data_IF_385144348467
#
_entry.id   IF_385144348467
#
_cell.length_a   1.000
_cell.length_b   1.000
_cell.length_c   1.000
_cell.angle_alpha   90.00
_cell.angle_beta   90.00
_cell.angle_gamma   90.00
#
_symmetry.space_group_name_H-M   'P 1'
#
loop_
_entity.id
_entity.type
_entity.pdbx_description
1 polymer ?
#
# COMPACT_ATOMS: atom_id res chain seq x y z
N UNK A 1 -0.73 -8.87 -12.80
CA UNK A 1 -2.15 -9.00 -11.80
C UNK A 1 -2.81 -8.18 -12.48
N UNK A 2 -3.64 -8.03 -13.70
CA UNK A 2 -4.78 -6.74 -13.65
C UNK A 2 -5.50 -6.44 -12.40
N UNK A 3 -5.59 -5.31 -12.20
CA UNK A 3 -6.66 -5.32 -10.94
C UNK A 3 -8.67 -5.71 -10.91
N UNK A 4 -8.80 -6.33 -12.29
CA UNK A 4 -9.82 -6.87 -12.44
C UNK A 4 -10.24 -8.07 -11.96
N UNK A 5 -8.51 -8.82 -11.94
CA UNK A 5 -8.08 -9.90 -11.85
C UNK A 5 -7.72 -10.28 -10.46
N UNK A 6 -7.94 -8.96 -9.49
CA UNK A 6 -7.42 -8.91 -8.05
C UNK A 6 -7.67 -10.08 -7.50
N UNK A 7 -8.56 -10.81 -7.18
CA UNK A 7 -9.26 -11.71 -6.91
C UNK A 7 -8.56 -12.83 -7.01
N UNK A 8 -7.83 -12.88 -8.06
CA UNK A 8 -6.88 -14.04 -7.56
C UNK A 8 -6.03 -14.29 -6.78
N UNK A 9 -5.73 -13.25 -5.60
CA UNK A 9 -4.77 -13.06 -4.41
C UNK A 9 -5.18 -14.10 -3.23
N UNK A 10 -6.36 -14.75 -3.83
CA UNK A 10 -7.49 -15.09 -2.68
C UNK A 10 -6.74 -16.59 -2.90
N UNK A 11 -6.64 -16.60 -4.29
CA UNK A 11 -5.90 -18.60 -4.11
C UNK A 11 -4.91 -18.68 -3.64
N UNK A 12 -4.72 -20.15 -2.77
CA UNK A 12 -4.12 -20.72 -1.46
C UNK A 12 -2.79 -20.77 -2.07
N UNK A 13 -2.65 -20.97 -3.98
CA UNK A 13 -1.26 -21.30 -4.40
C UNK A 13 -0.62 -20.05 -4.46
N UNK A 14 1.30 -20.72 -3.97
CA UNK A 14 1.91 -19.62 -4.59
C UNK A 14 1.72 -18.91 -5.93
N UNK A 15 1.48 -17.58 -6.09
CA UNK A 15 1.55 -16.76 -7.39
C UNK A 15 2.76 -17.03 -8.09
N UNK A 16 2.89 -17.23 -9.57
CA UNK A 16 4.09 -16.76 -10.25
C UNK A 16 4.84 -15.14 -9.86
N UNK A 17 4.39 -14.90 -9.43
CA UNK A 17 5.10 -13.14 -9.39
C UNK A 17 4.77 -12.43 -8.21
N UNK A 18 5.63 -12.85 -7.01
CA UNK A 18 5.36 -12.45 -5.95
C UNK A 18 6.39 -10.94 -5.49
N UNK A 19 7.35 -10.97 -6.41
CA UNK A 19 8.13 -9.83 -6.38
C UNK A 19 8.58 -9.54 -7.52
N UNK A 20 9.01 -8.07 -7.58
CA UNK A 20 9.52 -7.53 -8.83
C UNK A 20 8.01 -6.23 -9.63
N UNK A 21 8.38 -6.46 -10.77
CA UNK A 21 7.43 -5.32 -11.26
C UNK A 21 7.32 -5.27 -12.36
N UNK A 22 6.11 -5.53 -13.23
CA UNK A 22 6.11 -5.27 -14.39
C UNK A 22 4.91 -4.01 -15.41
N UNK A 23 5.51 -4.00 -16.53
CA UNK A 23 4.32 -3.25 -17.16
C UNK A 23 3.10 -4.10 -17.93
N UNK A 24 1.86 -3.82 -17.77
CA UNK A 24 0.90 -4.52 -18.25
C UNK A 24 0.20 -4.16 -19.58
N UNK A 25 -0.46 -5.09 -20.30
CA UNK A 25 -0.73 -4.98 -21.71
C UNK A 25 -1.51 -3.69 -21.60
N UNK A 26 -2.29 -3.06 -21.05
CA UNK A 26 -3.03 -1.73 -20.96
C UNK A 26 -2.10 -0.77 -20.97
N UNK A 27 -0.74 -0.76 -20.35
CA UNK A 27 0.68 -0.40 -19.92
C UNK A 27 0.38 0.35 -18.36
N UNK A 28 -0.70 -0.06 -17.67
CA UNK A 28 -0.23 -0.05 -16.28
C UNK A 28 0.81 -0.51 -16.05
N UNK A 29 1.54 0.14 -14.45
CA UNK A 29 2.83 -0.56 -13.68
C UNK A 29 2.01 -1.26 -13.10
N UNK A 30 2.87 -2.47 -13.07
CA UNK A 30 2.35 -3.34 -11.62
C UNK A 30 3.48 -3.96 -10.90
N UNK A 31 3.54 -3.39 -9.53
CA UNK A 31 4.44 -4.00 -8.70
C UNK A 31 3.94 -4.43 -7.76
N UNK A 32 4.55 -6.30 -7.46
CA UNK A 32 4.52 -6.63 -6.49
C UNK A 32 5.91 -6.71 -5.32
N UNK A 33 5.63 -6.91 -3.97
CA UNK A 33 6.40 -7.10 -3.08
C UNK A 33 5.66 -8.07 -1.76
N UNK A 34 6.72 -8.82 -1.61
CA UNK A 34 6.01 -10.06 -0.57
C UNK A 34 7.48 -10.22 0.73
N UNK A 35 6.76 -9.56 1.63
CA UNK A 35 7.53 -9.13 2.96
C UNK A 35 6.80 -10.20 3.82
N UNK A 36 7.93 -10.92 4.67
CA UNK A 36 7.97 -11.19 5.91
C UNK A 36 8.05 -10.51 7.01
N UNK A 37 6.96 -10.27 7.97
CA UNK A 37 7.14 -9.88 8.95
C UNK A 37 6.96 -11.00 10.42
N UNK A 38 8.36 -11.30 10.62
CA UNK A 38 8.47 -12.14 11.70
C UNK A 38 8.01 -11.48 13.18
N UNK A 39 7.16 -12.44 13.72
CA UNK A 39 6.21 -12.09 15.03
C UNK A 39 5.36 -10.96 15.07
N UNK A 40 5.26 -10.43 13.81
CA UNK A 40 3.49 -9.93 12.94
C UNK A 40 2.56 -10.58 13.51
N UNK A 41 1.60 -9.97 13.07
CA UNK A 41 -0.01 -10.31 12.75
C UNK A 41 -0.87 -9.31 12.03
N UNK A 42 -1.33 -9.86 11.21
CA UNK A 42 -2.57 -8.88 10.79
C UNK A 42 -3.28 -7.98 11.50
N UNK A 43 -3.83 -8.24 12.62
CA UNK A 43 -4.44 -7.37 13.72
C UNK A 43 -3.39 -6.70 13.98
N UNK A 44 -1.76 -6.67 13.98
CA UNK A 44 -0.82 -5.60 14.57
C UNK A 44 -1.19 -4.60 13.37
N UNK A 45 -0.70 -4.64 11.81
CA UNK A 45 -1.44 -4.43 10.54
C UNK A 45 -1.83 -2.92 10.46
N UNK A 46 -3.13 -3.84 10.84
CA UNK A 46 -4.55 -3.25 10.72
C UNK A 46 -4.65 -2.19 11.97
N UNK A 47 -4.19 -2.51 12.99
CA UNK A 47 -4.12 -1.42 13.81
C UNK A 47 -3.09 -0.28 13.90
N UNK A 48 -2.02 -0.79 13.57
CA UNK A 48 -1.00 0.34 12.79
C UNK A 48 -1.48 1.17 11.89
N UNK A 49 -2.52 0.74 10.75
CA UNK A 49 -2.79 2.17 9.71
C UNK A 49 -3.86 2.78 10.92
N UNK A 50 -4.56 2.17 11.57
CA UNK A 50 -5.47 3.11 12.62
C UNK A 50 -4.32 3.83 13.68
N UNK A 51 -2.95 3.51 14.19
CA UNK A 51 -2.56 3.63 15.43
C UNK A 51 -1.97 5.30 14.56
N UNK A 52 -1.49 4.93 13.52
CA UNK A 52 -0.19 6.23 12.62
C UNK A 52 -1.04 7.08 12.23
N UNK A 53 -0.66 8.90 13.35
CA UNK A 53 -1.46 9.48 13.28
C UNK A 53 -0.99 10.64 13.19
N UNK A 54 0.06 10.77 13.57
CA UNK A 54 1.21 11.79 13.70
C UNK A 54 2.79 11.44 12.63
N UNK A 55 3.48 13.11 12.48
CA UNK A 55 4.74 12.83 11.49
C UNK A 55 5.69 11.81 12.39
N UNK A 56 6.04 12.11 13.35
CA UNK A 56 7.30 11.12 14.41
C UNK A 56 6.67 9.68 13.86
N UNK A 57 5.53 9.26 14.10
CA UNK A 57 5.08 7.91 13.87
C UNK A 57 5.60 7.76 12.45
N UNK A 58 5.05 8.34 11.28
CA UNK A 58 5.05 8.44 9.95
C UNK A 58 6.87 7.95 9.72
N UNK A 59 7.60 8.87 10.27
CA UNK A 59 8.93 8.73 10.18
C UNK A 59 9.69 7.74 10.98
N UNK A 60 8.74 6.87 11.87
CA UNK A 60 9.46 5.50 12.46
C UNK A 60 9.15 4.48 11.59
N UNK A 61 8.33 4.97 10.44
CA UNK A 61 8.09 3.15 9.21
C UNK A 61 9.21 3.89 8.39
N UNK A 62 9.35 4.31 8.02
CA UNK A 62 10.77 4.54 7.31
C UNK A 62 11.44 6.01 7.29
N UNK A 63 12.26 5.76 7.85
CA UNK A 63 13.52 7.34 8.71
C UNK A 63 13.58 8.29 7.37
N UNK A 64 14.06 7.12 6.65
CA UNK A 64 15.04 7.99 5.11
C UNK A 64 14.06 8.41 4.41
N UNK A 65 12.68 7.90 4.12
CA UNK A 65 11.97 8.39 3.34
C UNK A 65 11.01 9.38 3.53
N UNK A 66 10.36 9.12 5.01
CA UNK A 66 8.76 9.33 5.31
C UNK A 66 9.16 10.93 6.02
N UNK A 67 8.67 11.82 5.41
CA UNK A 67 9.32 12.86 5.95
C UNK A 67 7.62 14.04 6.74
N UNK A 68 6.68 13.74 6.19
CA UNK A 68 5.62 14.41 6.76
C UNK A 68 4.16 13.72 6.51
N UNK A 69 3.60 14.06 7.67
CA UNK A 69 1.94 13.68 7.16
C UNK A 69 1.07 14.27 7.46
N UNK A 70 -0.49 14.43 7.42
CA UNK A 70 -1.55 14.35 8.03
C UNK A 70 -2.44 13.70 7.59
N UNK A 71 -3.60 13.32 8.33
CA UNK A 71 -4.95 12.93 7.82
C UNK A 71 -5.99 14.04 8.08
N UNK A 72 -7.08 13.70 6.57
CA UNK A 72 -8.06 14.56 6.42
C UNK A 72 -9.37 13.55 6.40
N UNK A 73 -10.46 14.07 6.48
CA UNK A 73 -11.80 13.09 5.84
C UNK A 73 -12.18 12.36 7.35
N UNK A 74 -12.70 11.14 7.57
CA UNK A 74 -13.61 10.59 8.22
C UNK A 74 -12.62 9.96 9.80
N UNK A 75 -11.20 10.47 9.63
CA UNK A 75 -10.62 10.23 10.75
C UNK A 75 -10.50 10.59 12.39
N UNK A 76 -11.48 10.01 13.15
CA UNK A 76 -12.20 9.79 14.15
C UNK A 76 -12.82 9.46 15.04
N UNK A 77 -13.06 7.71 14.41
CA UNK A 77 -13.69 6.60 14.91
C UNK A 77 -12.41 5.83 15.49
N UNK A 78 -10.85 5.83 15.30
CA UNK A 78 -10.40 4.78 15.11
C UNK A 78 -10.50 4.03 14.19
N UNK A 79 -11.00 3.73 13.18
CA UNK A 79 -10.75 3.11 12.13
C UNK A 79 -9.79 4.45 10.53
N UNK A 80 -8.95 3.90 9.69
CA UNK A 80 -8.44 4.42 9.38
C UNK A 80 -9.29 4.45 7.62
N UNK A 81 -10.14 3.44 7.44
CA UNK A 81 -10.65 3.65 6.27
C UNK A 81 -11.75 5.16 6.14
N UNK A 82 -12.09 5.27 5.26
CA UNK A 82 -12.11 6.45 4.21
C UNK A 82 -11.56 7.72 4.37
N UNK A 83 -11.01 7.36 5.60
CA UNK A 83 -9.27 8.61 5.84
C UNK A 83 -8.69 8.94 4.65
N UNK A 84 -8.11 10.06 4.35
CA UNK A 84 -6.97 10.17 3.37
C UNK A 84 -5.61 10.99 4.55
N UNK A 85 -4.96 9.96 4.27
CA UNK A 85 -3.46 10.25 4.21
C UNK A 85 -2.82 11.06 3.42
N UNK A 86 -2.05 12.23 3.65
CA UNK A 86 -1.27 13.20 3.33
C UNK A 86 -0.22 13.49 3.42
N UNK A 87 0.68 13.01 2.60
CA UNK A 87 1.94 12.53 2.65
C UNK A 87 2.65 13.38 2.28
N UNK A 88 4.22 13.74 2.45
CA UNK A 88 5.29 14.20 1.80
C UNK A 88 6.43 12.82 2.47
N UNK A 89 6.96 12.29 1.19
CA UNK A 89 7.91 11.14 1.47
C UNK A 89 8.94 11.00 -0.33
N UNK A 90 9.62 10.86 -0.26
CA UNK A 90 10.62 10.13 -1.00
C UNK A 90 10.44 8.76 -1.25
N UNK A 91 10.83 8.19 -2.41
CA UNK A 91 10.37 7.11 -3.12
C UNK A 91 11.86 6.11 -3.67
N UNK A 92 12.70 6.64 -2.40
CA UNK A 92 14.46 6.19 -2.85
C UNK A 92 15.22 7.27 -3.39
N UNK A 93 14.86 8.16 -3.40
CA UNK A 93 15.59 9.41 -4.14
C UNK A 93 15.44 10.28 -3.29
N UNK A 94 16.45 11.91 -4.31
CA UNK A 94 16.40 13.27 -2.91
C UNK A 94 15.08 13.78 -3.45
N UNK A 95 14.02 13.34 -4.60
CA UNK A 95 12.53 14.52 -4.71
C UNK A 95 11.80 14.11 -3.59
N UNK A 96 10.78 15.15 -3.53
CA UNK A 96 9.97 14.89 -1.73
C UNK A 96 8.52 14.74 -2.75
N UNK A 97 7.83 13.47 -2.99
CA UNK A 97 6.70 13.23 -3.55
C UNK A 97 5.71 13.98 -2.43
N UNK A 98 4.61 15.00 -2.68
CA UNK A 98 3.70 15.20 -2.11
C UNK A 98 2.19 14.57 -2.68
N UNK A 99 1.58 13.22 -1.82
CA UNK A 99 0.97 12.58 -2.26
C UNK A 99 -0.29 12.37 -1.11
N UNK A 100 -1.66 11.94 -2.18
CA UNK A 100 -2.53 11.70 -1.09
C UNK A 100 -2.81 9.98 -1.28
N UNK A 101 -3.73 9.77 0.05
CA UNK A 101 -3.43 8.04 0.03
C UNK A 101 -4.52 7.57 0.27
N UNK A 102 -6.27 7.60 0.16
CA UNK A 102 -7.44 7.60 -0.02
C UNK A 102 -7.61 6.11 0.59
N UNK A 103 -7.56 5.16 1.88
CA UNK A 103 -8.24 3.95 2.07
C UNK A 103 -9.79 3.91 2.34
N UNK A 104 -9.61 2.19 1.57
CA UNK A 104 -10.85 2.13 1.28
C UNK A 104 -11.56 0.95 1.11
N UNK A 105 -12.59 0.29 1.81
CA UNK A 105 -12.93 -1.25 1.73
C UNK A 105 -12.68 -2.04 1.00
N UNK A 106 -11.67 -2.78 1.36
CA UNK A 106 -11.30 -3.84 0.57
C UNK A 106 -12.22 -4.98 -0.16
N UNK A 107 -13.25 -4.54 0.01
CA UNK A 107 -14.93 -5.31 -0.36
C UNK A 107 -14.85 -4.14 -1.42
N UNK A 108 -14.57 -3.44 -1.99
CA UNK A 108 -14.37 -2.66 -3.47
C UNK A 108 -14.13 -3.39 -4.75
N UNK A 109 -13.46 -3.91 -4.27
CA UNK A 109 -12.26 -4.92 -5.41
C UNK A 109 -12.15 -6.25 -5.04
N UNK A 110 -12.25 -7.03 -3.67
CA UNK A 110 -12.18 -8.11 -3.06
C UNK A 110 -13.56 -8.22 -2.52
N UNK A 111 -13.74 -9.96 -3.36
CA UNK A 111 -14.66 -11.07 -2.70
C UNK A 111 -14.22 -11.22 -1.28
N UNK A 112 -14.67 -10.15 -0.09
CA UNK A 112 -13.98 -10.77 1.59
C UNK A 112 -15.24 -11.46 1.92
N UNK A 113 -16.06 -12.62 1.25
CA UNK A 113 -16.36 -13.62 1.65
C UNK A 113 -15.91 -14.68 1.94
N UNK A 114 -14.62 -14.76 0.73
CA UNK A 114 -13.72 -15.66 0.81
C UNK A 114 -12.42 -15.47 1.73
N UNK A 115 -12.15 -14.56 2.52
CA UNK A 115 -10.57 -14.10 3.24
C UNK A 115 -11.08 -15.18 4.25
N UNK A 116 -11.70 -15.99 4.78
CA UNK A 116 -11.31 -17.07 5.85
C UNK A 116 -11.15 -17.91 5.45
N UNK A 117 -11.91 -18.68 3.71
CA UNK A 117 -10.87 -19.96 2.99
C UNK A 117 -9.72 -18.99 2.62
N UNK A 118 -9.70 -17.67 2.79
CA UNK A 118 -7.97 -17.88 1.76
C UNK A 118 -7.11 -17.91 2.98
N UNK A 119 -7.36 -17.49 4.44
CA UNK A 119 -6.51 -17.58 5.15
C UNK A 119 -6.02 -15.91 5.18
N UNK A 120 -6.77 -14.79 4.74
CA UNK A 120 -6.55 -13.39 4.88
C UNK A 120 -6.54 -12.98 6.46
N UNK A 121 -5.86 -12.15 6.76
CA UNK A 121 -6.12 -12.17 8.43
C UNK A 121 -6.57 -10.38 8.27
N UNK A 122 -5.91 -9.57 7.33
CA UNK A 122 -6.19 -8.10 7.24
C UNK A 122 -5.77 -7.96 5.49
N UNK A 123 -6.68 -7.14 5.09
CA UNK A 123 -6.45 -6.70 3.76
C UNK A 123 -6.22 -4.95 3.93
N UNK A 124 -5.24 -4.51 3.57
CA UNK A 124 -5.00 -2.43 3.30
C UNK A 124 -5.10 -2.31 2.10
N UNK A 125 -6.72 -1.67 1.16
CA UNK A 125 -6.61 -1.12 -0.06
C UNK A 125 -6.68 0.57 0.22
N UNK A 126 -5.57 1.00 -1.10
CA UNK A 126 -6.17 2.51 -0.44
C UNK A 126 -5.97 2.94 -2.41
N UNK A 127 -6.40 3.81 -2.73
CA UNK A 127 -6.19 5.04 -4.20
C UNK A 127 -5.00 6.15 -3.88
N UNK A 128 -4.22 5.78 -4.34
CA UNK A 128 -2.64 7.16 -4.21
C UNK A 128 -3.16 7.89 -5.41
N UNK A 129 -2.59 9.41 -5.16
CA UNK A 129 -2.73 10.29 -5.70
C UNK A 129 -1.76 11.60 -5.93
N UNK A 130 -1.37 12.22 -6.57
CA UNK A 130 -0.39 13.96 -6.46
C UNK A 130 -1.76 14.69 -5.20
N UNK A 131 -1.10 15.17 -4.53
CA UNK A 131 -2.36 15.36 -3.26
C UNK A 131 -2.76 16.78 -4.20
N UNK A 132 -2.02 17.87 -5.23
CA UNK A 132 -2.42 18.99 -5.51
C UNK A 132 -3.60 18.50 -6.43
N UNK A 133 -3.79 18.03 -7.28
CA UNK A 133 -4.74 17.39 -7.95
C UNK A 133 -5.73 16.10 -7.57
N UNK A 134 -7.09 16.69 -8.29
CA UNK A 134 -8.73 15.88 -8.33
C UNK A 134 -8.50 14.54 -8.74
N UNK A 135 -7.22 14.18 -8.92
CA UNK A 135 -6.90 13.41 -9.88
C UNK A 135 -6.36 11.87 -9.10
N UNK A 136 -6.49 10.43 -8.81
CA UNK A 136 -5.81 9.37 -7.98
C UNK A 136 -5.35 8.51 -9.33
N UNK A 137 -4.07 8.24 -9.25
CA UNK A 137 -3.24 7.51 -10.22
C UNK A 137 -2.64 6.29 -9.91
N UNK A 138 -3.22 5.82 -8.86
CA UNK A 138 -3.11 3.74 -8.66
C UNK A 138 -3.56 3.74 -7.46
N UNK A 139 -3.27 1.96 -7.36
CA UNK A 139 -3.84 1.37 -6.45
C UNK A 139 -2.63 1.08 -5.46
N UNK A 140 -2.79 0.31 -4.47
CA UNK A 140 -2.17 -0.28 -3.66
C UNK A 140 -3.03 -1.01 -2.46
N UNK A 141 -2.71 -2.24 -2.67
CA UNK A 141 -3.11 -2.93 -1.95
C UNK A 141 -2.21 -4.00 -0.94
N UNK A 142 -2.06 -4.13 0.18
CA UNK A 142 -1.44 -4.91 1.09
C UNK A 142 -2.27 -6.19 1.16
N UNK A 143 -2.27 -7.41 1.31
CA UNK A 143 -2.78 -8.50 1.90
C UNK A 143 -1.86 -9.59 2.50
N UNK A 144 -2.28 -9.52 3.51
CA UNK A 144 -1.74 -9.67 5.11
C UNK A 144 -2.14 -11.53 5.06
N UNK A 145 -1.19 -12.55 5.20
CA UNK A 145 -1.88 -13.58 6.13
C UNK A 145 -0.69 -14.39 7.04
N UNK A 146 -1.34 -14.63 8.36
CA UNK A 146 -0.66 -15.31 9.35
C UNK A 146 -0.07 -16.45 8.93
N UNK A 147 0.91 -16.87 9.91
CA UNK A 147 1.88 -17.91 9.67
C UNK A 147 2.34 -18.62 10.94
N UNK A 148 3.11 -19.59 11.80
CA UNK A 148 3.22 -19.63 12.65
C UNK A 148 4.21 -18.87 13.38
N UNK A 149 5.22 -18.29 12.27
CA UNK A 149 6.23 -17.49 12.73
C UNK A 149 6.41 -16.03 12.72
N UNK A 150 4.74 -15.57 12.50
CA UNK A 150 4.54 -14.07 12.19
C UNK A 150 3.49 -13.83 11.42
N UNK A 151 3.55 -12.69 10.05
CA UNK A 151 3.04 -12.97 8.73
C UNK A 151 3.71 -12.58 7.91
N UNK A 152 2.59 -13.11 6.59
CA UNK A 152 3.75 -12.50 5.65
C UNK A 152 2.40 -11.55 4.91
N UNK A 153 3.17 -10.36 4.49
CA UNK A 153 2.14 -9.20 3.53
C UNK A 153 2.58 -9.30 2.27
N UNK A 154 1.59 -9.77 1.25
CA UNK A 154 1.44 -9.60 -0.11
C UNK A 154 1.31 -8.38 -0.63
N UNK A 155 2.13 -7.35 -0.99
CA UNK A 155 1.68 -5.98 -1.47
C UNK A 155 1.38 -5.60 -3.15
N UNK A 156 0.49 -5.33 -3.63
CA UNK A 156 0.31 -5.11 -4.98
C UNK A 156 0.13 -3.42 -5.36
N UNK A 157 0.87 -3.05 -6.16
CA UNK A 157 0.38 -2.16 -7.35
C UNK A 157 -0.03 -1.83 -8.37
N UNK A 158 -0.78 -0.82 -8.45
CA UNK A 158 -1.34 -0.22 -10.21
C UNK A 158 -1.32 1.04 -10.25
N UNK A 159 0.28 1.26 -10.84
CA UNK A 159 0.41 2.72 -10.76
C UNK A 159 0.04 3.29 -12.41
N UNK A 160 -0.43 4.56 -12.81
CA UNK A 160 -1.03 5.36 -14.00
C UNK A 160 -2.44 4.43 -13.79
N UNK A 161 -2.90 3.88 -13.39
CA UNK A 161 -4.31 3.71 -13.50
C UNK A 161 -4.64 5.36 -12.93
N UNK A 162 -5.27 5.98 -14.10
CA UNK A 162 -5.67 7.44 -13.84
C UNK A 162 -7.02 7.46 -13.95
N UNK A 163 -7.87 8.06 -12.75
CA UNK A 163 -9.38 8.83 -12.42
C UNK A 163 -9.54 9.62 -12.26
N UNK A 164 -10.03 10.77 -12.59
CA UNK A 164 -10.60 10.86 -13.85
C UNK A 164 -10.14 10.69 -15.21
N UNK A 165 -10.38 10.62 -16.21
CA UNK A 165 -9.58 10.27 -16.98
C UNK A 165 -9.68 11.74 -17.77
N UNK A 166 -8.29 12.71 -17.92
CA UNK A 166 -8.31 13.55 -18.77
C UNK A 166 -7.16 13.85 -19.63
N UNK A 167 -7.86 14.18 -21.11
CA UNK A 167 -6.79 14.09 -22.29
C UNK A 167 -5.60 14.50 -22.03
N UNK A 168 -4.86 14.10 -22.68
CA UNK A 168 -3.27 14.22 -22.38
C UNK A 168 -2.83 14.30 -21.01
N UNK A 169 -3.63 15.00 -20.59
CA UNK A 169 -2.62 14.78 -19.07
C UNK A 169 -2.35 13.74 -18.14
N UNK A 170 -3.60 12.33 -18.31
CA UNK A 170 -3.48 11.05 -18.10
C UNK A 170 -2.98 10.36 -18.76
N UNK A 171 -2.65 10.16 -19.96
CA UNK A 171 -0.90 9.61 -20.92
C UNK A 171 0.42 10.37 -20.35
N UNK A 172 0.24 11.50 -19.67
CA UNK A 172 1.44 12.02 -18.91
C UNK A 172 1.56 11.46 -17.59
N UNK A 173 1.18 11.30 -16.57
CA UNK A 173 0.78 10.97 -15.30
C UNK A 173 1.19 9.57 -15.80
N UNK A 174 0.42 8.55 -16.44
CA UNK A 174 0.74 7.37 -16.82
C UNK A 174 2.31 7.39 -17.60
N UNK A 175 2.58 7.73 -18.13
CA UNK A 175 3.95 7.58 -18.76
C UNK A 175 5.41 7.78 -17.52
N UNK A 176 4.71 8.82 -16.35
CA UNK A 176 5.78 9.32 -15.34
C UNK A 176 5.87 7.79 -14.51
N UNK A 177 4.63 7.82 -13.98
CA UNK A 177 4.34 6.48 -13.19
C UNK A 177 4.85 5.32 -13.46
N UNK A 178 4.70 4.94 -15.17
CA UNK A 178 5.70 3.38 -15.37
C UNK A 178 6.33 3.31 -15.98
N UNK A 179 7.39 4.62 -15.41
CA UNK A 179 8.95 4.06 -16.13
C UNK A 179 9.41 3.36 -15.35
N UNK A 180 10.66 2.56 -15.34
CA UNK A 180 11.37 1.52 -14.82
C UNK A 180 11.85 2.15 -13.25
N UNK A 181 12.37 3.09 -13.34
CA UNK A 181 12.81 4.42 -12.03
C UNK A 181 11.86 4.11 -11.38
N UNK A 182 10.49 4.47 -11.53
CA UNK A 182 8.99 4.64 -10.92
C UNK A 182 8.66 3.13 -10.06
N UNK A 183 8.35 2.09 -11.31
CA UNK A 183 8.41 0.83 -10.57
C UNK A 183 9.22 0.51 -10.15
N UNK A 184 10.98 0.39 -10.08
CA UNK A 184 11.74 -0.15 -9.49
C UNK A 184 11.64 0.67 -8.39
N UNK A 185 11.59 2.16 -7.88
CA UNK A 185 11.87 2.60 -6.62
C UNK A 185 10.63 2.61 -5.31
N UNK A 186 9.31 2.31 -5.94
CA UNK A 186 8.42 1.92 -5.63
C UNK A 186 8.72 0.36 -4.44
N UNK A 187 8.61 -0.81 -5.69
CA UNK A 187 8.93 -2.17 -5.21
C UNK A 187 10.23 -1.77 -3.82
N UNK A 188 11.12 -1.15 -4.31
CA UNK A 188 12.31 -0.87 -2.89
C UNK A 188 11.67 -0.49 -1.66
N UNK A 189 10.97 0.63 -2.36
CA UNK A 189 10.44 1.42 -1.00
C UNK A 189 9.38 0.58 -0.34
N UNK A 190 8.22 -0.05 -0.82
CA UNK A 190 7.57 -1.09 -0.16
C UNK A 190 8.19 -1.96 0.83
N UNK A 191 9.16 -2.67 -0.01
CA UNK A 191 10.26 -3.70 1.20
C UNK A 191 10.78 -3.12 1.95
N UNK A 192 11.43 -1.96 2.10
CA UNK A 192 12.09 -1.49 2.93
C UNK A 192 11.16 -0.92 4.02
N UNK A 193 10.35 -0.28 3.96
CA UNK A 193 8.90 0.64 4.89
C UNK A 193 8.50 -1.01 5.35
N UNK A 194 8.09 -1.87 5.03
CA UNK A 194 7.49 -3.03 5.33
C UNK A 194 8.16 -4.00 6.84
N UNK A 195 9.70 -3.89 5.91
CA UNK A 195 10.66 -4.89 6.52
C UNK A 195 11.02 -3.97 8.27
N UNK A 196 11.26 -2.78 7.86
CA UNK A 196 11.42 -1.61 9.22
C UNK A 196 10.32 -1.58 10.23
N UNK A 197 8.89 -1.54 9.36
CA UNK A 197 7.86 -2.30 10.26
C UNK A 197 7.64 -3.29 10.96
N UNK A 198 7.91 -4.15 10.91
CA UNK A 198 8.64 -5.52 11.14
C UNK A 198 9.57 -5.73 12.58
N UNK A 199 10.05 -4.67 12.26
CA UNK A 199 11.13 -4.73 13.68
C UNK A 199 10.69 -3.79 14.69
N UNK A 200 9.73 -3.16 14.96
CA UNK A 200 9.34 -2.37 15.89
C UNK A 200 7.23 -2.50 16.00
N UNK A 201 6.93 -3.06 15.06
CA UNK A 201 5.25 -3.73 15.64
C UNK A 201 5.01 -4.19 16.55
N UNK A 202 5.70 -5.08 16.79
CA UNK A 202 4.96 -6.51 17.73
C UNK A 202 5.54 -5.89 19.37
N UNK A 203 6.26 -5.19 19.71
CA UNK A 203 6.78 -4.05 20.59
C UNK A 203 5.63 -3.52 21.27
N UNK A 204 5.57 -2.17 19.86
CA UNK A 204 4.92 -1.32 19.98
C UNK A 204 3.13 -1.57 20.11
N UNK A 205 2.79 -2.95 19.62
CA UNK A 205 1.37 -2.77 19.53
C UNK A 205 0.92 -3.42 21.03
N UNK A 206 2.05 -4.18 21.65
CA UNK A 206 1.96 -4.49 23.16
C UNK A 206 1.70 -3.32 24.04
N UNK A 207 2.57 -1.88 23.95
CA UNK A 207 2.48 -1.29 24.50
C UNK A 207 1.40 -0.44 24.36
N UNK A 208 0.72 -0.37 23.21
CA UNK A 208 -0.23 0.66 22.88
C UNK A 208 -1.38 -0.09 22.94
N UNK A 209 -2.26 -1.09 23.03
CA UNK A 209 -3.28 -1.63 22.92
C UNK A 209 -3.21 -2.73 24.06
#
# INVERSE_FOLDING_TARGET
MKLSAVNEMLDSNPHSFEQGWARLDDGVGFVAVRTDMPDCSGKMIDWWFSYLATTEQYKMWHPEDHVYCKWIGERGTGRYIGGTHIVHERLGGAKVHKLKINFREPSTILDVSRFEEAGVSTAVYARGGAANLPIWSGHVLHMVHDTDEGCVMRSRFWLGDVSPVIPVLSGLIKKDMTSDDALSSMERHCHQEMTILATFLPELYAEQH
#
